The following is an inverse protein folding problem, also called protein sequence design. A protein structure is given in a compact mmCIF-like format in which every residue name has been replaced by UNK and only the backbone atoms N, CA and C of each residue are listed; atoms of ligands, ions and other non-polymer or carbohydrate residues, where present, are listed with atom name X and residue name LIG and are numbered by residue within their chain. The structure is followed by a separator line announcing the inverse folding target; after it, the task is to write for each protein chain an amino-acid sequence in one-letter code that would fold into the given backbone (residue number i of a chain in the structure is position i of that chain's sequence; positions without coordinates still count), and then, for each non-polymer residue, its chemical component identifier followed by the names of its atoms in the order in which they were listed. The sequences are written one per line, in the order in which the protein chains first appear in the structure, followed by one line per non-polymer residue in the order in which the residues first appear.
data_IF_974083361890
#
_entry.id   IF_974083361890
#
_cell.length_a   1.000
_cell.length_b   1.000
_cell.length_c   1.000
_cell.angle_alpha   90.00
_cell.angle_beta   90.00
_cell.angle_gamma   90.00
#
_symmetry.space_group_name_H-M   'P 1'
#
loop_
_entity.id
_entity.type
_entity.pdbx_description
1 polymer ?
#
# COMPACT_ATOMS: atom_id res chain seq x y z
N UNK A 1 -0.60 -49.84 -7.66
CA UNK A 1 -0.20 -49.91 -6.33
C UNK A 1 0.56 -48.35 -6.41
N UNK A 2 0.37 -47.91 -4.78
CA UNK A 2 0.71 -46.88 -4.73
C UNK A 2 1.89 -45.40 -4.95
N UNK A 3 2.04 -44.62 -5.65
CA UNK A 3 2.64 -43.67 -5.33
C UNK A 3 2.45 -42.75 -4.86
N UNK A 4 2.57 -42.00 -3.68
CA UNK A 4 2.47 -40.94 -2.40
C UNK A 4 2.69 -39.61 -2.67
N UNK A 5 1.67 -38.93 -2.41
CA UNK A 5 1.33 -37.46 -2.72
C UNK A 5 2.33 -36.88 -1.71
N UNK A 6 4.11 -36.23 -2.05
CA UNK A 6 4.17 -35.50 -0.99
C UNK A 6 3.40 -34.32 -1.01
N UNK A 7 3.17 -34.05 0.36
CA UNK A 7 1.97 -32.56 0.77
C UNK A 7 3.75 -31.15 0.61
N UNK A 8 2.71 -30.59 0.00
CA UNK A 8 4.12 -29.65 -0.27
C UNK A 8 4.19 -28.40 1.20
N UNK A 9 5.07 -28.65 1.50
CA UNK A 9 5.42 -28.11 3.17
C UNK A 9 5.95 -26.81 2.66
N UNK A 10 5.24 -26.00 3.91
CA UNK A 10 5.28 -24.48 4.27
C UNK A 10 6.65 -24.17 3.94
N UNK A 11 6.91 -22.44 3.04
CA UNK A 11 8.31 -22.49 3.33
C UNK A 11 8.99 -21.78 4.27
N UNK A 12 10.34 -21.51 4.35
CA UNK A 12 11.21 -21.34 5.49
C UNK A 12 11.27 -20.01 6.30
N UNK A 13 10.15 -19.53 5.09
CA UNK A 13 9.61 -18.21 5.86
C UNK A 13 8.81 -17.91 6.71
N UNK A 14 8.11 -18.46 6.38
CA UNK A 14 6.64 -19.19 7.29
C UNK A 14 7.04 -19.36 8.92
N UNK A 15 7.37 -20.10 9.05
CA UNK A 15 8.17 -20.57 10.48
C UNK A 15 8.87 -19.44 10.89
N UNK A 16 9.45 -18.80 10.74
CA UNK A 16 10.37 -17.49 11.82
C UNK A 16 9.34 -16.13 11.76
N UNK A 17 8.40 -15.92 11.72
CA UNK A 17 7.09 -14.98 12.03
C UNK A 17 6.29 -15.55 12.94
N UNK A 18 6.40 -16.74 13.23
CA UNK A 18 5.55 -17.14 13.93
C UNK A 18 6.56 -17.06 15.48
N UNK A 19 7.61 -16.89 15.29
CA UNK A 19 8.24 -17.51 16.85
C UNK A 19 8.97 -16.56 17.58
N UNK A 20 8.58 -14.79 17.34
CA UNK A 20 7.94 -13.84 18.27
C UNK A 20 7.03 -13.63 19.08
N UNK A 21 6.09 -14.56 19.02
CA UNK A 21 4.89 -14.60 20.56
C UNK A 21 5.20 -14.74 21.47
N UNK A 22 4.96 -14.09 22.46
CA UNK A 22 5.03 -13.87 24.32
C UNK A 22 3.91 -14.96 24.07
N UNK A 23 4.21 -15.73 25.31
CA UNK A 23 3.49 -17.36 25.17
C UNK A 23 1.39 -16.95 25.83
N UNK A 24 0.82 -17.70 24.66
CA UNK A 24 -0.72 -17.82 25.07
C UNK A 24 -0.74 -17.65 26.33
N UNK A 25 -1.76 -17.11 26.95
CA UNK A 25 -2.14 -17.13 28.36
C UNK A 25 -3.79 -17.67 27.99
N UNK A 26 -3.45 -19.43 28.51
CA UNK A 26 -5.27 -20.28 28.46
C UNK A 26 -5.67 -19.65 29.51
N UNK A 27 -7.19 -19.72 29.47
CA UNK A 27 -8.22 -20.00 30.27
C UNK A 27 -8.54 -18.05 30.53
N UNK A 28 -9.98 -18.08 29.82
CA UNK A 28 -11.28 -18.00 30.33
C UNK A 28 -12.34 -18.15 29.23
N UNK A 29 -12.91 -19.31 29.02
CA UNK A 29 -14.35 -19.55 28.85
C UNK A 29 -15.57 -18.42 29.37
N UNK A 30 -15.89 -17.39 29.02
CA UNK A 30 -16.69 -16.49 29.43
C UNK A 30 -18.01 -16.27 28.36
N UNK A 31 -19.07 -16.56 28.40
CA UNK A 31 -20.57 -16.12 27.53
C UNK A 31 -20.40 -14.89 27.40
N UNK A 32 -20.43 -14.68 25.83
CA UNK A 32 -21.21 -13.19 25.22
C UNK A 32 -20.82 -12.00 25.82
N UNK A 33 -19.91 -11.30 26.05
CA UNK A 33 -19.31 -10.04 25.71
C UNK A 33 -18.97 -9.90 24.54
N UNK A 34 -19.53 -8.76 23.96
CA UNK A 34 -19.04 -8.11 22.48
C UNK A 34 -17.80 -7.61 23.09
N UNK A 35 -16.89 -8.07 22.65
CA UNK A 35 -15.33 -7.60 22.53
C UNK A 35 -15.81 -6.60 21.72
N UNK A 36 -14.99 -4.90 22.67
CA UNK A 36 -14.89 -4.18 21.96
C UNK A 36 -13.89 -3.73 20.87
N UNK A 37 -14.08 -3.50 19.55
CA UNK A 37 -13.08 -3.50 18.05
C UNK A 37 -11.76 -3.02 18.70
N UNK A 38 -10.38 -3.48 18.51
CA UNK A 38 -9.61 -2.73 18.76
C UNK A 38 -9.26 -1.43 17.80
N UNK A 39 -7.97 -1.07 17.90
CA UNK A 39 -7.39 -0.28 17.17
C UNK A 39 -7.54 -0.30 14.95
N UNK A 40 -6.96 -1.75 14.82
CA UNK A 40 -7.09 -2.43 13.55
C UNK A 40 -8.31 -2.26 13.14
N UNK A 41 -9.46 -3.02 13.96
CA UNK A 41 -10.75 -3.06 13.51
C UNK A 41 -11.90 -1.99 13.57
N UNK A 42 -11.26 -1.06 13.93
CA UNK A 42 -11.66 0.19 13.85
C UNK A 42 -10.97 1.29 12.64
N UNK A 43 -9.77 1.04 12.17
CA UNK A 43 -9.32 1.40 11.23
C UNK A 43 -9.86 0.72 9.55
N UNK A 44 -9.87 -0.74 9.70
CA UNK A 44 -10.73 -1.47 8.69
C UNK A 44 -12.14 -0.71 8.93
N UNK A 45 -13.04 -0.79 9.40
CA UNK A 45 -14.04 -0.43 9.39
C UNK A 45 -14.03 1.23 8.66
N UNK A 46 -13.58 2.00 8.89
CA UNK A 46 -12.89 3.33 8.28
C UNK A 46 -12.59 3.30 7.00
N UNK A 47 -11.60 2.53 6.59
CA UNK A 47 -11.40 2.05 5.08
C UNK A 47 -12.39 1.45 4.30
N UNK A 48 -13.25 0.67 5.29
CA UNK A 48 -14.40 0.33 3.91
C UNK A 48 -15.39 0.95 3.83
N UNK A 49 -15.80 2.49 4.19
CA UNK A 49 -16.63 3.67 4.51
C UNK A 49 -15.88 4.44 3.41
N UNK A 50 -14.82 4.64 3.46
CA UNK A 50 -13.82 5.33 2.25
C UNK A 50 -14.16 4.44 1.34
N UNK A 51 -13.71 2.89 1.15
CA UNK A 51 -13.96 1.89 0.19
C UNK A 51 -15.27 2.18 -0.69
N UNK A 52 -16.39 2.68 -0.08
CA UNK A 52 -17.99 2.53 -0.45
C UNK A 52 -18.12 3.84 -1.37
N UNK A 53 -18.00 4.66 -0.91
CA UNK A 53 -17.59 6.05 -1.45
C UNK A 53 -17.07 5.67 -2.61
N UNK A 54 -15.48 5.39 -2.99
CA UNK A 54 -14.68 5.38 -4.25
C UNK A 54 -15.72 4.35 -5.22
N UNK A 55 -15.56 3.64 -4.65
CA UNK A 55 -17.03 1.99 -5.25
C UNK A 55 -18.13 2.65 -6.01
N UNK A 56 -18.80 3.56 -5.35
CA UNK A 56 -19.63 4.58 -5.80
C UNK A 56 -19.63 6.09 -6.91
N UNK A 57 -18.47 5.89 -6.94
CA UNK A 57 -18.05 6.95 -8.05
C UNK A 57 -18.33 6.88 -9.68
N UNK A 58 -18.76 7.60 -10.53
CA UNK A 58 -19.03 6.98 -12.29
C UNK A 58 -18.01 6.26 -12.63
N UNK A 59 -16.13 6.62 -12.28
CA UNK A 59 -15.52 5.84 -13.78
C UNK A 59 -15.39 4.59 -12.63
N UNK A 60 -15.92 4.30 -11.65
CA UNK A 60 -15.22 3.16 -10.95
C UNK A 60 -16.39 2.08 -11.33
N UNK A 61 -17.80 2.47 -11.13
CA UNK A 61 -18.68 1.82 -11.68
C UNK A 61 -18.80 1.65 -13.27
N UNK A 62 -18.32 2.70 -13.89
CA UNK A 62 -18.24 2.07 -15.00
C UNK A 62 -17.14 1.07 -15.40
N UNK A 63 -16.37 1.01 -14.82
CA UNK A 63 -14.93 0.12 -14.46
C UNK A 63 -15.26 -1.30 -14.39
N UNK A 64 -16.43 -1.33 -13.11
CA UNK A 64 -17.04 -2.70 -12.69
C UNK A 64 -18.32 -3.15 -13.60
N UNK A 65 -18.42 -2.32 -14.00
CA UNK A 65 -19.44 -2.90 -15.62
C UNK A 65 -19.15 -3.21 -16.52
N UNK A 66 -18.19 -2.89 -17.11
CA UNK A 66 -16.76 -3.19 -17.79
C UNK A 66 -17.47 -1.91 -19.40
N UNK A 67 -17.94 -0.76 -19.03
CA UNK A 67 -18.27 0.27 -19.52
C UNK A 67 -17.11 1.14 -19.83
N UNK A 68 -16.15 1.17 -18.84
CA UNK A 68 -15.10 2.51 -18.95
C UNK A 68 -14.26 2.10 -20.35
N UNK A 69 -14.46 3.36 -21.39
CA UNK A 69 -13.26 3.20 -22.04
C UNK A 69 -11.90 3.12 -21.93
N UNK A 70 -11.29 2.60 -23.10
CA UNK A 70 -9.27 2.45 -23.28
C UNK A 70 -8.98 3.75 -22.12
N UNK A 71 -9.02 5.05 -22.48
CA UNK A 71 -8.98 6.26 -22.40
C UNK A 71 -9.31 6.60 -20.58
N UNK A 72 -10.20 6.04 -20.65
CA UNK A 72 -10.70 6.66 -18.68
C UNK A 72 -9.65 5.20 -18.19
N UNK A 73 -9.82 4.44 -18.28
CA UNK A 73 -8.84 3.02 -17.89
C UNK A 73 -7.28 3.84 -17.54
N UNK A 74 -6.86 4.17 -18.63
CA UNK A 74 -5.35 4.97 -18.97
C UNK A 74 -5.23 6.51 -17.99
N UNK A 75 -6.24 6.78 -17.91
CA UNK A 75 -6.49 7.81 -16.74
C UNK A 75 -6.76 7.24 -15.26
N UNK A 76 -7.33 6.48 -15.28
CA UNK A 76 -7.22 5.71 -13.97
C UNK A 76 -6.19 5.30 -13.52
N UNK A 77 -5.11 4.68 -13.58
CA UNK A 77 -3.88 3.76 -13.78
C UNK A 77 -2.66 5.04 -13.70
N UNK A 78 -3.10 6.31 -14.37
CA UNK A 78 -1.48 7.28 -14.36
C UNK A 78 -2.23 7.97 -12.70
N UNK A 79 -3.53 7.95 -12.47
CA UNK A 79 -3.74 8.46 -11.53
C UNK A 79 -3.41 7.65 -9.88
N UNK A 80 -3.36 6.60 -9.74
CA UNK A 80 -2.61 6.08 -8.91
C UNK A 80 -1.88 5.75 -9.24
N UNK A 81 -0.98 5.86 -9.78
CA UNK A 81 0.58 5.48 -9.81
C UNK A 81 1.56 6.24 -8.47
N UNK A 82 1.24 7.61 -8.41
CA UNK A 82 2.07 8.49 -7.58
C UNK A 82 1.53 7.74 -6.28
N UNK A 83 0.47 7.33 -5.85
CA UNK A 83 0.35 6.42 -4.83
C UNK A 83 1.24 5.24 -4.28
N UNK A 84 1.50 4.42 -5.61
CA UNK A 84 2.43 3.55 -5.45
C UNK A 84 3.51 3.88 -5.14
N UNK A 85 3.99 4.98 -5.97
CA UNK A 85 5.42 5.37 -5.50
C UNK A 85 5.36 6.01 -3.82
N UNK A 86 4.50 7.02 -3.73
CA UNK A 86 4.50 7.55 -2.38
C UNK A 86 4.33 6.53 -1.11
N UNK A 87 3.64 5.41 -1.24
CA UNK A 87 3.42 4.57 -0.47
C UNK A 87 4.64 3.85 -0.07
N UNK A 88 5.95 3.59 -1.09
CA UNK A 88 7.18 3.08 -0.73
C UNK A 88 8.67 4.06 0.08
N UNK A 89 8.38 5.62 -0.80
CA UNK A 89 8.77 7.02 -0.31
C UNK A 89 8.78 7.00 1.15
N UNK A 90 7.68 6.89 1.97
CA UNK A 90 7.08 7.04 3.22
C UNK A 90 7.62 5.85 4.36
N UNK A 91 7.28 4.34 3.25
CA UNK A 91 8.30 3.13 3.74
C UNK A 91 9.68 3.25 3.93
N UNK A 92 10.21 4.01 3.23
CA UNK A 92 11.74 3.92 3.43
C UNK A 92 12.30 4.70 4.83
N UNK A 93 11.39 5.94 4.63
CA UNK A 93 11.52 6.93 5.29
C UNK A 93 10.89 6.63 7.05
N UNK A 94 10.07 5.89 7.30
CA UNK A 94 9.70 5.49 8.18
C UNK A 94 10.58 4.05 9.25
N UNK A 95 11.23 3.90 8.03
CA UNK A 95 12.27 2.93 8.89
C UNK A 95 13.62 3.95 9.53
N UNK A 96 13.63 4.50 9.30
CA UNK A 96 14.27 5.82 10.72
C UNK A 96 13.81 5.74 11.63
N UNK A 97 12.65 5.94 12.21
CA UNK A 97 11.47 5.80 13.31
C UNK A 97 11.84 4.11 14.23
N UNK A 98 12.35 3.19 13.55
CA UNK A 98 12.72 1.99 14.33
C UNK A 98 13.72 1.84 15.42
N UNK A 99 13.11 1.63 16.29
CA UNK A 99 14.32 1.44 17.66
C UNK A 99 15.35 0.60 17.48
N UNK A 100 15.15 -0.51 16.76
CA UNK A 100 15.67 -1.66 16.28
C UNK A 100 17.08 -1.32 15.60
N UNK A 101 17.29 -0.27 14.83
CA UNK A 101 17.91 0.34 14.37
C UNK A 101 19.21 0.81 14.78
N UNK A 102 18.42 1.62 15.84
CA UNK A 102 19.75 2.30 17.23
C UNK A 102 20.62 0.73 17.61
N UNK A 103 20.31 -0.48 17.40
CA UNK A 103 21.40 -1.50 17.94
C UNK A 103 21.78 -2.03 17.07
N UNK A 104 22.15 -1.71 15.46
CA UNK A 104 22.85 -1.91 14.60
C UNK A 104 23.29 -1.01 13.75
N UNK A 105 25.13 -0.95 13.70
CA UNK A 105 25.66 0.19 12.81
C UNK A 105 24.92 0.11 11.67
N UNK A 106 25.37 -1.70 10.96
CA UNK A 106 25.24 -2.31 9.65
C UNK A 106 23.91 -1.68 9.17
N UNK A 107 22.65 -1.35 10.20
CA UNK A 107 21.58 -1.66 9.84
C UNK A 107 21.04 -0.19 9.57
N UNK A 108 22.18 0.78 10.04
CA UNK A 108 22.10 2.25 9.75
C UNK A 108 22.89 2.62 8.65
N UNK A 109 24.24 2.12 8.36
CA UNK A 109 24.54 2.78 7.04
C UNK A 109 23.83 2.05 6.33
N UNK A 110 23.13 0.95 5.87
CA UNK A 110 22.36 0.35 4.88
C UNK A 110 21.40 1.69 4.62
N UNK A 111 20.40 2.02 5.85
CA UNK A 111 19.32 2.78 5.57
C UNK A 111 19.59 4.14 5.19
N UNK A 112 21.25 4.54 5.70
CA UNK A 112 21.06 6.01 5.54
C UNK A 112 21.53 5.92 4.04
N UNK A 113 21.93 4.68 3.10
CA UNK A 113 21.72 4.30 1.86
C UNK A 113 20.77 4.68 1.14
N UNK A 114 19.65 3.60 1.32
CA UNK A 114 18.60 4.01 0.88
C UNK A 114 17.93 5.16 0.79
N UNK A 115 18.12 5.90 1.77
CA UNK A 115 17.53 7.55 2.03
C UNK A 115 18.36 8.32 0.97
N UNK A 116 19.65 8.04 0.52
CA UNK A 116 20.15 8.93 -0.73
C UNK A 116 19.69 8.20 -1.91
N UNK A 117 19.16 7.29 -2.33
CA UNK A 117 18.67 6.42 -3.90
C UNK A 117 17.41 7.57 -4.07
N UNK A 118 17.18 7.64 -4.96
CA UNK A 118 15.82 7.98 -5.91
C UNK A 118 15.54 6.53 -6.10
N UNK A 119 14.31 6.38 -5.32
CA UNK A 119 13.76 4.61 -5.07
C UNK A 119 12.56 4.45 -6.40
N UNK A 120 12.29 5.61 -6.91
CA UNK A 120 11.61 5.41 -7.89
C UNK A 120 12.80 4.98 -8.73
N UNK A 121 13.49 5.64 -9.70
CA UNK A 121 14.97 5.66 -11.10
C UNK A 121 15.13 4.17 -10.50
N UNK A 122 15.53 4.19 -8.59
CA UNK A 122 16.59 2.97 -8.90
C UNK A 122 15.97 2.17 -7.85
N UNK A 123 15.02 1.34 -8.54
CA UNK A 123 13.83 0.91 -7.53
C UNK A 123 14.99 -0.82 -7.72
N UNK A 124 16.05 -0.82 -8.61
CA UNK A 124 16.48 -2.41 -8.10
C UNK A 124 17.90 -2.50 -7.11
N UNK A 125 18.40 -1.09 -6.74
CA UNK A 125 19.27 -0.51 -5.74
C UNK A 125 18.21 -0.37 -4.29
N UNK A 126 17.35 -0.21 -4.36
CA UNK A 126 16.49 -0.11 -2.99
C UNK A 126 16.17 -1.89 -2.72
N UNK A 127 15.99 -2.06 -3.72
CA UNK A 127 15.48 -3.86 -3.76
C UNK A 127 16.72 -4.62 -3.01
N UNK A 128 17.86 -4.16 -3.57
CA UNK A 128 19.21 -5.01 -3.42
C UNK A 128 19.42 -4.71 -1.83
N UNK A 129 19.26 -3.06 -1.57
CA UNK A 129 19.71 -2.83 0.22
C UNK A 129 18.66 -3.57 0.57
N UNK A 130 17.03 -3.64 0.69
CA UNK A 130 16.05 -3.72 1.25
C UNK A 130 16.39 -5.22 1.75
N UNK A 131 17.10 -6.40 0.76
CA UNK A 131 17.30 -7.49 1.34
C UNK A 131 18.94 -7.35 2.51
N UNK A 132 19.90 -6.88 1.69
CA UNK A 132 21.21 -6.49 2.68
C UNK A 132 20.35 -6.64 4.12
N UNK A 133 19.59 -5.63 4.51
CA UNK A 133 18.74 -4.70 5.19
C UNK A 133 18.61 -6.49 6.32
N UNK A 134 17.18 -7.17 5.50
CA UNK A 134 16.35 -8.58 5.84
C UNK A 134 17.85 -9.32 6.45
N UNK A 135 18.91 -9.79 5.78
CA UNK A 135 19.69 -10.27 6.27
C UNK A 135 20.53 -10.02 7.56
N UNK A 136 21.11 -8.81 7.41
CA UNK A 136 21.53 -7.94 8.77
C UNK A 136 20.36 -8.56 9.92
N UNK A 137 19.46 -7.68 9.46
CA UNK A 137 18.21 -7.91 10.94
C UNK A 137 17.90 -9.58 11.10
N UNK A 138 18.34 -9.91 10.32
CA UNK A 138 18.06 -11.28 10.80
C UNK A 138 19.13 -11.95 11.71
N UNK A 139 20.13 -11.75 11.37
CA UNK A 139 21.76 -11.98 11.54
C UNK A 139 21.75 -11.50 12.95
N UNK A 140 21.49 -10.42 13.43
CA UNK A 140 21.53 -9.84 14.70
C UNK A 140 19.98 -9.76 15.56
N UNK A 141 19.07 -10.66 15.47
CA UNK A 141 17.78 -10.60 15.56
C UNK A 141 17.02 -9.83 15.88
N UNK A 142 16.26 -8.95 15.02
CA UNK A 142 15.98 -7.68 14.76
C UNK A 142 14.74 -7.62 13.91
N UNK A 143 13.64 -8.26 14.61
CA UNK A 143 12.39 -9.08 13.69
C UNK A 143 11.35 -7.99 13.45
N UNK A 144 11.47 -6.44 13.67
CA UNK A 144 10.70 -5.50 13.28
C UNK A 144 11.68 -4.72 12.13
N UNK A 145 12.94 -4.55 11.84
CA UNK A 145 13.49 -4.20 11.13
C UNK A 145 13.77 -5.23 9.67
N UNK A 146 13.21 -6.46 10.20
CA UNK A 146 13.44 -7.46 9.25
C UNK A 146 12.08 -7.70 8.26
N UNK A 147 11.04 -7.52 9.29
CA UNK A 147 10.15 -7.53 8.57
C UNK A 147 9.64 -6.50 7.35
N UNK A 148 10.05 -5.13 8.02
CA UNK A 148 10.15 -4.05 7.35
C UNK A 148 11.05 -3.78 6.13
N UNK A 149 12.09 -4.80 5.92
CA UNK A 149 12.85 -5.03 4.79
C UNK A 149 12.39 -6.33 4.20
N UNK A 150 11.39 -7.08 4.21
CA UNK A 150 10.57 -8.03 3.34
C UNK A 150 9.41 -7.37 2.92
N UNK A 151 8.56 -6.77 3.71
CA UNK A 151 7.57 -5.69 3.06
C UNK A 151 8.09 -4.71 1.98
N UNK A 152 9.26 -3.67 2.39
CA UNK A 152 9.71 -3.19 1.17
C UNK A 152 10.39 -3.76 0.19
N UNK A 153 10.61 -4.76 0.13
CA UNK A 153 11.23 -5.82 -0.85
C UNK A 153 9.94 -6.33 -2.00
N UNK A 154 8.75 -6.60 -0.83
CA UNK A 154 7.76 -6.80 -1.90
C UNK A 154 6.53 -5.21 -2.66
N UNK A 155 7.41 -4.03 -1.89
CA UNK A 155 6.75 -3.18 -2.23
C UNK A 155 7.27 -2.18 -3.69
N UNK A 156 8.81 -2.90 -3.55
CA UNK A 156 9.41 -2.38 -4.84
C UNK A 156 9.19 -3.29 -5.95
N UNK A 157 8.81 -4.77 -5.98
CA UNK A 157 8.30 -5.48 -6.99
C UNK A 157 7.07 -4.61 -7.44
N UNK A 158 6.06 -4.53 -6.59
CA UNK A 158 4.83 -4.18 -6.65
C UNK A 158 5.11 -3.00 -7.96
N UNK A 159 6.18 -2.13 -7.57
CA UNK A 159 6.34 -0.44 -8.34
C UNK A 159 6.72 -0.95 -9.92
N UNK A 160 7.63 -2.28 -10.22
CA UNK A 160 7.75 -2.45 -11.47
C UNK A 160 6.83 -3.04 -12.14
N UNK A 161 6.02 -4.07 -11.48
CA UNK A 161 4.42 -4.30 -12.06
C UNK A 161 3.37 -3.56 -12.31
N UNK A 162 3.65 -2.42 -11.63
CA UNK A 162 2.65 -0.99 -12.28
C UNK A 162 3.20 -0.03 -13.49
N UNK A 163 4.45 0.02 -13.62
CA UNK A 163 5.15 0.67 -14.45
C UNK A 163 5.08 -0.66 -15.87
N UNK A 164 5.42 -1.90 -15.77
CA UNK A 164 5.11 -2.36 -16.92
C UNK A 164 3.55 -2.84 -17.13
N UNK A 165 2.46 -2.22 -16.33
CA UNK A 165 1.34 -2.07 -16.44
C UNK A 165 1.16 -0.64 -17.41
N UNK A 166 1.40 0.37 -16.81
CA UNK A 166 1.85 1.93 -17.62
C UNK A 166 2.61 1.85 -19.08
N UNK A 167 3.83 0.98 -19.27
CA UNK A 167 4.41 0.73 -20.05
C UNK A 167 3.29 -0.26 -21.19
N UNK A 168 2.95 -1.62 -20.70
CA UNK A 168 1.73 -1.77 -21.98
C UNK A 168 0.34 -1.10 -22.28
N UNK A 169 0.03 0.10 -21.67
CA UNK A 169 -0.74 1.32 -22.39
C UNK A 169 -0.26 2.25 -23.15
N UNK A 170 1.34 2.15 -23.27
CA UNK A 170 1.84 3.35 -23.94
C UNK A 170 2.31 4.71 -22.87
N UNK A 171 2.11 4.49 -21.90
CA UNK A 171 2.17 5.39 -20.82
C UNK A 171 3.18 6.18 -20.72
N UNK A 172 4.15 7.15 -20.81
CA UNK A 172 5.60 7.44 -20.08
C UNK A 172 5.47 7.74 -18.88
N UNK A 173 5.95 6.63 -17.92
CA UNK A 173 5.93 6.69 -16.62
C UNK A 173 7.16 7.73 -15.81
N UNK A 174 8.20 7.72 -16.44
CA UNK A 174 9.26 8.84 -16.42
C UNK A 174 8.79 9.84 -16.64
N UNK A 175 8.04 10.35 -17.62
CA UNK A 175 7.64 11.82 -17.35
C UNK A 175 6.72 12.21 -16.04
N UNK A 176 6.18 11.26 -16.33
CA UNK A 176 4.82 11.32 -14.73
C UNK A 176 5.93 11.47 -13.39
N UNK A 177 6.76 10.79 -13.35
CA UNK A 177 7.52 10.88 -11.94
C UNK A 177 8.61 12.25 -12.15
N UNK A 178 8.65 12.76 -13.68
CA UNK A 178 9.55 13.69 -13.49
C UNK A 178 8.66 14.77 -13.05
N UNK A 179 7.38 14.75 -13.62
CA UNK A 179 6.19 15.87 -13.30
C UNK A 179 6.45 16.13 -11.69
N UNK A 180 6.00 14.92 -11.27
CA UNK A 180 5.70 14.80 -9.65
C UNK A 180 7.03 14.99 -8.76
N UNK A 181 8.26 14.31 -9.06
CA UNK A 181 9.33 15.67 -8.31
C UNK A 181 9.85 16.29 -8.90
N UNK A 182 9.14 17.40 -9.47
CA UNK A 182 9.66 18.66 -10.13
C UNK A 182 8.59 19.64 -9.44
N UNK A 183 7.45 19.07 -9.04
CA UNK A 183 6.63 19.30 -7.80
C UNK A 183 6.81 19.38 -6.60
N UNK A 184 7.36 18.31 -6.36
CA UNK A 184 7.79 18.19 -5.23
C UNK A 184 9.24 19.05 -4.39
N UNK A 185 9.94 18.98 -5.12
CA UNK A 185 11.02 20.02 -5.06
C UNK A 185 11.04 21.89 -5.67
N UNK A 186 10.01 21.81 -6.70
CA UNK A 186 9.76 23.17 -6.26
C UNK A 186 9.09 24.28 -5.67
N UNK A 187 8.38 23.32 -4.41
CA UNK A 187 7.46 24.06 -2.92
C UNK A 187 8.37 23.65 -2.01
N UNK A 188 8.69 24.44 -1.04
CA UNK A 188 8.88 24.68 0.33
C UNK A 188 8.16 23.47 0.97
N UNK A 189 8.50 22.76 2.37
CA UNK A 189 7.82 21.77 3.15
C UNK A 189 6.48 22.53 3.72
N UNK A 190 6.55 24.09 4.11
CA UNK A 190 5.54 24.41 4.78
C UNK A 190 4.62 25.00 3.41
N UNK A 191 4.58 25.34 2.54
CA UNK A 191 3.81 25.65 1.23
C UNK A 191 3.08 24.36 1.33
N UNK A 192 3.69 23.01 1.27
CA UNK A 192 3.03 21.90 0.85
C UNK A 192 1.88 21.69 1.84
N UNK A 193 2.44 21.67 2.94
CA UNK A 193 1.83 21.31 4.21
C UNK A 193 0.44 22.75 4.27
N UNK A 194 0.52 23.49 3.75
CA UNK A 194 -0.71 24.31 3.89
C UNK A 194 -1.73 23.66 2.71
N UNK A 195 -1.03 23.86 1.56
CA UNK A 195 -1.89 23.15 0.45
C UNK A 195 -2.34 21.55 0.70
N UNK A 196 -1.78 20.68 1.33
CA UNK A 196 -2.09 19.57 1.80
C UNK A 196 -3.62 19.70 2.81
N UNK A 197 -3.28 20.63 3.43
CA UNK A 197 -4.58 20.92 4.92
C UNK A 197 -5.42 21.97 3.76
N UNK A 198 -5.36 22.54 3.01
CA UNK A 198 -6.54 22.89 1.96
C UNK A 198 -7.38 22.08 1.13
N UNK A 199 -6.37 21.33 1.10
CA UNK A 199 -6.76 19.65 0.08
C UNK A 199 -8.03 19.21 1.08
N UNK A 200 -7.71 19.02 2.08
CA UNK A 200 -8.40 18.39 3.17
C UNK A 200 -9.81 19.12 3.73
N UNK A 201 -9.27 20.27 3.60
CA UNK A 201 -10.62 20.81 4.21
C UNK A 201 -11.54 21.12 2.97
N UNK A 202 -11.37 21.17 1.94
CA UNK A 202 -12.06 21.09 0.58
C UNK A 202 -12.50 19.08 0.61
N UNK A 203 -12.37 19.01 0.39
CA UNK A 203 -12.89 17.06 0.55
C UNK A 203 -13.52 17.52 1.59
N UNK A 204 -13.40 17.79 3.17
CA UNK A 204 -14.46 18.03 4.52
C UNK A 204 -15.84 18.69 3.62
N UNK A 205 -15.70 20.04 3.41
CA UNK A 205 -16.44 20.57 2.98
C UNK A 205 -16.95 20.01 1.89
N UNK A 206 -16.89 19.08 0.77
CA UNK A 206 -17.38 18.76 0.16
C UNK A 206 -17.57 19.55 -1.57
N UNK A 207 -16.04 20.59 -1.41
CA UNK A 207 -15.72 21.45 -2.94
C UNK A 207 -14.24 19.89 -3.74
N UNK A 208 -14.68 21.26 -4.60
CA UNK A 208 -13.49 20.79 -6.22
C UNK A 208 -12.19 21.48 -4.80
N UNK A 209 -11.39 20.43 -4.65
CA UNK A 209 -9.57 20.93 -4.63
C UNK A 209 -9.13 21.87 -5.32
N UNK A 210 -8.84 22.87 -5.17
CA UNK A 210 -7.65 24.14 -6.03
C UNK A 210 -6.42 24.23 -4.94
N UNK A 211 -5.82 23.40 -4.34
CA UNK A 211 -4.42 24.13 -3.13
C UNK A 211 -3.46 24.28 -4.13
N UNK A 212 -2.81 23.13 -5.14
CA UNK A 212 -1.57 22.91 -5.72
C UNK A 212 -2.12 23.80 -6.88
N UNK A 213 -0.55 24.30 -7.52
CA UNK A 213 -1.02 25.00 -8.74
C UNK A 213 -1.37 23.86 -9.69
N UNK A 214 -1.42 24.27 -11.08
CA UNK A 214 -1.94 23.87 -12.32
C UNK A 214 -0.91 22.46 -12.87
N UNK A 215 -1.23 21.27 -12.19
CA UNK A 215 -0.24 20.09 -12.21
C UNK A 215 -1.24 19.50 -12.90
N UNK A 216 0.06 18.37 -13.52
CA UNK A 216 -1.16 16.91 -14.25
C UNK A 216 -1.37 16.15 -13.31
N UNK A 217 -0.99 16.11 -12.47
CA UNK A 217 -1.84 15.38 -11.05
C UNK A 217 -3.03 15.88 -10.75
N UNK A 218 -3.62 15.04 -9.96
CA UNK A 218 -5.13 15.23 -9.04
C UNK A 218 -4.06 15.79 -7.80
N UNK A 219 -5.15 16.96 -7.00
CA UNK A 219 -4.84 17.62 -5.78
C UNK A 219 -4.98 16.65 -4.38
N UNK A 220 -5.45 15.71 -4.80
CA UNK A 220 -5.85 14.85 -3.73
C UNK A 220 -4.75 13.51 -3.70
N UNK A 221 -3.98 13.64 -4.94
CA UNK A 221 -2.81 12.56 -4.84
C UNK A 221 -1.50 12.86 -4.13
N UNK A 222 -1.44 14.34 -5.10
CA UNK A 222 -0.15 15.04 -4.37
C UNK A 222 -0.33 15.10 -2.80
N UNK A 223 -1.47 15.71 -2.27
CA UNK A 223 -2.07 15.68 -0.62
C UNK A 223 -2.00 14.46 -0.18
N UNK A 224 -2.10 13.44 -0.51
CA UNK A 224 -1.85 12.35 0.00
C UNK A 224 -0.08 11.52 0.37
N UNK A 225 0.70 11.85 -0.89
CA UNK A 225 1.96 11.40 -0.98
C UNK A 225 1.89 12.88 0.14
N UNK A 226 2.19 13.48 0.04
CA UNK A 226 2.83 14.74 0.59
C UNK A 226 2.79 14.27 2.44
N UNK A 227 1.36 13.58 2.79
CA UNK A 227 0.51 13.53 4.05
C UNK A 227 1.59 12.56 4.32
N UNK A 228 1.91 11.20 3.51
CA UNK A 228 2.41 9.88 3.38
C UNK A 228 3.65 10.23 4.66
N UNK A 229 4.77 11.47 3.52
CA UNK A 229 5.78 11.84 3.66
C UNK A 229 6.57 12.40 4.99
N UNK A 230 5.61 13.67 4.84
CA UNK A 230 5.45 14.23 6.35
C UNK A 230 5.21 13.77 7.60
N UNK A 231 4.41 12.28 7.61
CA UNK A 231 4.09 11.74 8.92
C UNK A 231 5.32 10.97 8.67
N UNK A 232 5.79 10.61 7.66
CA UNK A 232 7.15 9.38 7.79
C UNK A 232 8.19 10.43 8.71
N UNK A 233 8.65 11.23 8.50
CA UNK A 233 9.33 12.25 8.51
C UNK A 233 9.59 13.07 9.54
N UNK A 234 7.88 13.13 10.61
CA UNK A 234 7.68 13.56 11.68
C UNK A 234 8.54 13.26 12.94
N UNK A 235 9.62 13.46 13.49
CA UNK A 235 10.30 12.76 14.40
C UNK A 235 9.15 12.56 16.03
N UNK A 236 8.25 13.77 16.00
CA UNK A 236 7.10 13.61 16.84
C UNK A 236 6.13 12.48 16.73
N UNK A 237 5.90 11.69 15.51
CA UNK A 237 4.77 10.76 15.21
C UNK A 237 5.59 9.40 15.46
N UNK A 238 5.17 8.71 16.06
CA UNK A 238 5.94 7.52 16.67
C UNK A 238 5.42 6.31 14.91
N UNK A 239 6.68 4.97 15.24
CA UNK A 239 6.68 4.17 14.11
C UNK A 239 4.74 3.62 13.95
N UNK A 240 3.96 3.17 14.57
CA UNK A 240 2.96 2.65 15.31
C UNK A 240 2.17 3.29 14.39
N UNK A 241 2.03 5.00 14.53
CA UNK A 241 1.08 5.26 13.93
C UNK A 241 1.23 6.05 12.22
N UNK A 242 2.43 6.19 12.15
CA UNK A 242 2.16 5.74 10.74
C UNK A 242 2.22 4.47 9.76
N UNK A 243 2.77 3.22 10.80
CA UNK A 243 2.02 1.90 10.41
C UNK A 243 0.66 2.06 10.29
N UNK A 244 -0.20 2.58 11.12
CA UNK A 244 -1.28 2.63 11.10
C UNK A 244 -2.33 3.16 9.48
N UNK A 245 -1.67 4.04 9.27
CA UNK A 245 -1.88 5.02 7.89
C UNK A 245 -1.66 4.05 6.45
N UNK A 246 -0.69 3.38 7.14
CA UNK A 246 0.15 2.38 5.60
C UNK A 246 -1.30 1.13 5.56
N UNK A 247 -1.54 0.39 7.01
CA UNK A 247 -1.93 -0.59 7.14
C UNK A 247 -3.76 0.17 6.14
N UNK A 248 -4.15 1.36 6.74
CA UNK A 248 -5.37 1.82 5.91
C UNK A 248 -5.24 2.11 4.80
N UNK A 249 -4.57 2.51 4.00
CA UNK A 249 -3.75 2.70 2.68
C UNK A 249 -4.66 1.04 1.95
N UNK A 250 -3.69 0.09 2.61
CA UNK A 250 -3.37 -0.97 1.93
C UNK A 250 -5.31 -2.16 2.08
N UNK A 251 -5.80 -1.61 3.33
CA UNK A 251 -6.98 -2.32 3.70
C UNK A 251 -8.17 -1.49 2.74
N UNK A 252 -7.96 -0.41 2.58
CA UNK A 252 -8.96 0.10 1.17
C UNK A 252 -8.47 -0.26 0.00
N UNK A 253 -7.43 -0.30 -0.56
CA UNK A 253 -6.79 -0.39 -1.65
C UNK A 253 -7.23 -1.96 -2.27
N UNK A 254 -7.08 -3.27 -1.44
CA UNK A 254 -7.41 -4.56 -1.37
C UNK A 254 -8.77 -4.53 -1.86
N UNK A 255 -9.73 -3.91 -0.75
CA UNK A 255 -10.98 -3.84 -0.99
C UNK A 255 -11.59 -3.10 -2.12
N UNK A 256 -11.11 -2.07 -2.32
CA UNK A 256 -11.37 -0.92 -3.80
C UNK A 256 -10.63 -1.80 -5.29
N UNK A 257 -9.91 -2.58 -5.05
CA UNK A 257 -9.43 -3.13 -6.43
C UNK A 257 -10.30 -4.69 -6.32
N UNK A 258 -10.49 -5.24 -5.12
CA UNK A 258 -11.25 -6.63 -4.98
C UNK A 258 -12.70 -6.53 -5.72
N UNK A 259 -13.51 -5.51 -5.10
CA UNK A 259 -14.86 -5.47 -5.40
C UNK A 259 -15.05 -4.57 -6.80
N UNK A 260 -14.31 -4.09 -7.35
CA UNK A 260 -14.72 -3.16 -8.50
C UNK A 260 -13.36 -3.00 -9.64
N UNK A 261 -12.28 -2.64 -9.74
CA UNK A 261 -11.15 -2.74 -10.28
C UNK A 261 -10.75 -4.23 -10.72
N UNK A 262 -10.50 -5.27 -10.18
CA UNK A 262 -10.37 -6.57 -10.72
C UNK A 262 -11.25 -7.03 -11.40
N UNK A 263 -12.57 -7.45 -10.68
CA UNK A 263 -13.79 -7.64 -11.50
C UNK A 263 -13.93 -6.92 -13.37
N UNK A 264 -13.61 -5.62 -13.61
CA UNK A 264 -13.63 -5.00 -14.70
C UNK A 264 -12.84 -5.69 -15.54
N UNK A 265 -11.60 -5.50 -15.02
CA UNK A 265 -10.60 -5.71 -16.14
C UNK A 265 -10.42 -7.21 -16.17
N UNK A 266 -10.39 -8.21 -15.23
CA UNK A 266 -10.31 -9.51 -15.15
C UNK A 266 -11.84 -10.52 -15.01
N UNK A 267 -12.93 -9.74 -14.79
CA UNK A 267 -13.57 -10.73 -14.33
C UNK A 267 -13.88 -11.10 -13.32
N UNK A 268 -14.77 -11.72 -12.89
CA UNK A 268 -14.85 -12.30 -11.68
C UNK A 268 -15.06 -13.55 -11.07
N UNK A 269 -14.26 -13.95 -9.52
CA UNK A 269 -14.10 -15.50 -9.47
C UNK A 269 -14.60 -16.65 -9.96
N UNK A 270 -16.22 -16.70 -10.23
CA UNK A 270 -16.93 -17.54 -10.97
C UNK A 270 -16.86 -17.34 -12.41
N UNK A 271 -16.78 -16.10 -12.74
CA UNK A 271 -16.45 -15.56 -14.27
C UNK A 271 -15.75 -15.09 -14.59
N UNK A 272 -14.29 -15.46 -14.72
CA UNK A 272 -12.78 -15.23 -15.09
C UNK A 272 -13.04 -14.66 -16.71
N UNK A 273 -12.87 -13.59 -16.65
CA UNK A 273 -12.93 -12.86 -18.61
C UNK A 273 -12.17 -11.53 -18.60
N UNK A 274 -10.85 -11.87 -19.05
CA UNK A 274 -9.72 -10.62 -19.60
C UNK A 274 -10.69 -9.79 -20.22
N UNK A 275 -10.52 -8.04 -20.17
CA UNK A 275 -10.75 -7.43 -21.73
C UNK A 275 -9.84 -6.71 -22.10
N UNK A 276 -9.96 -7.60 -23.20
CA UNK A 276 -8.58 -7.19 -24.22
C UNK A 276 -8.13 -5.64 -24.22
N UNK A 277 -9.30 -4.66 -24.27
CA UNK A 277 -9.12 -3.57 -24.54
C UNK A 277 -8.29 -2.96 -23.24
N UNK A 278 -8.36 -3.36 -22.00
CA UNK A 278 -7.82 -2.70 -20.90
C UNK A 278 -6.61 -3.77 -20.62
N UNK A 279 -6.51 -4.98 -21.01
CA UNK A 279 -5.44 -6.00 -21.04
C UNK A 279 -4.73 -6.31 -22.69
N UNK A 280 -4.24 -4.78 -22.36
CA UNK A 280 -3.19 -5.12 -24.14
C UNK A 280 -2.66 -6.45 -24.91
N UNK A 281 -1.66 -7.16 -23.80
CA UNK A 281 -1.01 -8.56 -23.67
C UNK A 281 -1.59 -9.77 -23.32
N UNK A 282 -3.14 -10.06 -22.73
CA UNK A 282 -3.60 -10.80 -22.82
C UNK A 282 -3.24 -12.05 -23.71
N UNK A 283 -3.13 -11.49 -25.09
CA UNK A 283 -2.68 -13.39 -25.94
C UNK A 283 -1.16 -13.59 -25.61
N UNK A 284 -0.09 -12.94 -25.12
CA UNK A 284 1.55 -13.25 -24.64
C UNK A 284 1.48 -13.84 -23.76
N UNK A 285 0.83 -13.98 -22.90
CA UNK A 285 1.01 -15.09 -21.82
C UNK A 285 0.77 -16.59 -22.11
N UNK A 286 1.53 -17.11 -21.59
CA UNK A 286 1.70 -18.80 -21.52
C UNK A 286 -0.06 -19.11 -20.71
N UNK A 287 -0.38 -20.06 -21.03
CA UNK A 287 -1.96 -20.39 -20.83
C UNK A 287 -1.94 -21.01 -19.17
N UNK A 288 -2.62 -20.15 -18.66
CA UNK A 288 -2.74 -19.79 -17.34
C UNK A 288 -1.77 -18.81 -16.62
N UNK A 289 -0.74 -17.91 -16.95
CA UNK A 289 0.13 -16.98 -16.46
C UNK A 289 -1.48 -15.41 -16.55
N UNK A 290 -1.08 -14.74 -15.64
CA UNK A 290 -1.30 -13.16 -15.63
C UNK A 290 -0.65 -12.82 -16.51
N UNK A 291 -1.20 -11.57 -17.17
CA UNK A 291 -0.56 -10.82 -18.00
C UNK A 291 -0.01 -9.84 -17.01
N UNK A 292 1.13 -9.19 -17.29
CA UNK A 292 2.24 -8.47 -17.04
C UNK A 292 1.60 -6.61 -16.55
N UNK A 293 0.54 -6.72 -17.74
CA UNK A 293 -0.75 -4.96 -17.21
C UNK A 293 -1.56 -5.23 -16.23
N UNK A 294 -1.74 -6.64 -15.77
CA UNK A 294 -2.54 -6.14 -14.63
C UNK A 294 -2.70 -7.18 -13.52
N UNK A 295 -0.81 -7.37 -13.52
CA UNK A 295 -0.40 -7.88 -12.63
C UNK A 295 -0.10 -7.53 -11.03
N UNK A 296 -0.10 -6.52 -10.76
CA UNK A 296 -0.39 -5.19 -10.03
C UNK A 296 -2.00 -5.80 -9.14
N UNK A 297 -2.73 -5.61 -9.98
CA UNK A 297 -4.56 -6.14 -9.76
C UNK A 297 -4.62 -7.27 -9.77
N UNK A 298 -3.83 -8.22 -10.07
CA UNK A 298 -3.91 -9.42 -9.31
C UNK A 298 -3.38 -9.82 -8.13
N UNK A 299 -2.88 -9.09 -8.06
CA UNK A 299 -1.69 -9.36 -6.36
C UNK A 299 -2.53 -8.60 -5.17
N UNK A 300 -2.76 -7.38 -5.72
CA UNK A 300 -3.93 -6.34 -4.94
C UNK A 300 -5.39 -7.00 -4.67
N UNK A 301 -5.64 -8.32 -5.24
CA UNK A 301 -7.45 -8.94 -5.23
C UNK A 301 -7.12 -9.74 -4.67
N UNK A 302 -7.84 -9.88 -3.49
CA UNK A 302 -8.34 -11.35 -2.95
C UNK A 302 -8.54 -12.40 -2.90
N UNK A 303 -9.16 -12.53 -4.51
CA UNK A 303 -9.65 -13.87 -5.23
C UNK A 303 -8.35 -13.71 -6.42
N UNK A 304 -7.59 -12.89 -6.94
CA UNK A 304 -6.50 -12.98 -7.85
C UNK A 304 -5.04 -14.32 -7.49
N UNK A 305 -4.72 -14.35 -8.21
CA UNK A 305 -3.38 -15.46 -8.51
C UNK A 305 -2.63 -15.16 -6.93
N UNK A 306 -2.12 -13.86 -6.87
CA UNK A 306 -1.16 -13.24 -5.71
C UNK A 306 -1.85 -12.90 -4.38
N UNK A 307 -3.17 -13.03 -5.15
CA UNK A 307 -4.01 -12.27 -3.56
C UNK A 307 -4.12 -12.94 -2.22
N UNK A 308 -3.20 -13.87 -1.88
CA UNK A 308 -3.54 -14.65 -0.82
C UNK A 308 -2.61 -14.03 0.05
N UNK A 309 -0.96 -13.80 -0.45
CA UNK A 309 0.03 -12.71 0.00
C UNK A 309 -0.99 -11.51 0.73
N UNK A 310 -1.76 -10.82 0.15
CA UNK A 310 -1.97 -9.55 0.25
C UNK A 310 -2.96 -9.27 1.29
N UNK A 311 -4.05 -10.58 1.30
CA UNK A 311 -4.73 -10.84 2.38
C UNK A 311 -4.27 -11.28 3.91
N UNK A 312 -3.37 -11.71 4.14
CA UNK A 312 -2.27 -11.62 4.86
C UNK A 312 -1.25 -10.77 5.55
N UNK A 313 -1.39 -9.30 4.42
CA UNK A 313 -0.69 -8.39 4.57
C UNK A 313 -1.96 -7.33 5.73
N UNK A 314 -3.23 -7.46 4.80
CA UNK A 314 -4.36 -7.11 5.54
C UNK A 314 -4.38 -7.85 6.89
N UNK A 315 -4.75 -9.02 6.98
CA UNK A 315 -5.14 -9.54 8.41
C UNK A 315 -3.94 -9.06 9.37
N UNK A 316 -2.57 -9.37 8.88
CA UNK A 316 -1.54 -9.12 10.15
C UNK A 316 -1.48 -7.95 10.18
N UNK A 317 -1.02 -6.74 9.58
CA UNK A 317 -1.63 -5.32 10.20
C UNK A 317 -2.57 -4.71 11.09
N UNK A 318 -3.71 -5.73 10.52
CA UNK A 318 -5.10 -5.47 11.44
C UNK A 318 -5.10 -5.90 12.72
N UNK A 319 -4.08 -7.35 12.92
CA UNK A 319 -3.65 -7.68 14.39
C UNK A 319 -2.34 -7.15 15.18
N UNK A 320 -1.99 -6.46 14.19
CA UNK A 320 -0.37 -5.85 14.90
C UNK A 320 -0.72 -4.54 15.44
N UNK A 321 -1.85 -3.52 14.63
CA UNK A 321 -2.26 -2.55 15.27
C UNK A 321 -3.51 -3.11 16.43
N UNK A 322 -4.48 -3.92 16.76
CA UNK A 322 -4.88 -4.55 17.49
C UNK A 322 -4.21 -4.69 18.68
N UNK A 323 -2.77 -5.36 18.93
CA UNK A 323 -1.99 -5.43 20.04
C UNK A 323 -1.40 -4.48 20.24
N UNK A 324 -0.68 -3.12 19.05
CA UNK A 324 0.23 -2.60 19.64
C UNK A 324 -0.40 -1.39 19.81
N UNK A 325 -1.21 -0.72 19.38
CA UNK A 325 -1.91 0.51 19.45
C UNK A 325 -3.40 0.68 20.17
N UNK A 326 -2.92 0.89 21.37
CA UNK A 326 -3.53 0.06 22.61
C UNK A 326 -3.91 1.80 23.51
N UNK A 327 -3.15 2.50 23.52
CA UNK A 327 -3.21 3.70 24.27
C UNK A 327 -4.22 4.49 23.60
N UNK A 328 -5.04 4.92 24.40
CA UNK A 328 -6.70 5.92 24.04
C UNK A 328 -6.17 6.93 23.42
N UNK A 329 -5.19 7.97 23.50
CA UNK A 329 -4.76 9.33 22.85
C UNK A 329 -3.80 8.39 21.41
N UNK A 330 -3.38 8.02 21.84
CA UNK A 330 -2.70 7.47 20.25
C UNK A 330 -3.71 6.66 19.17
N UNK A 331 -4.90 6.57 19.62
CA UNK A 331 -5.64 5.26 18.96
C UNK A 331 -6.26 6.63 18.46
N UNK A 332 -6.88 7.33 19.12
CA UNK A 332 -7.92 8.53 18.31
C UNK A 332 -6.78 9.20 17.43
N UNK A 333 -5.75 9.81 17.52
CA UNK A 333 -4.49 10.76 16.82
C UNK A 333 -4.45 9.62 15.39
N UNK A 334 -4.28 8.36 15.75
CA UNK A 334 -3.80 7.31 14.88
C UNK A 334 -5.37 7.40 13.22
N UNK A 335 -6.52 7.59 14.31
CA UNK A 335 -7.69 7.26 13.89
C UNK A 335 -8.05 8.67 12.88
N UNK A 336 -7.62 9.54 13.61
CA UNK A 336 -7.65 11.38 13.10
C UNK A 336 -7.11 11.09 11.49
N UNK A 337 -5.79 10.88 11.84
CA UNK A 337 -4.67 10.64 10.67
C UNK A 337 -5.41 9.54 9.39
N UNK A 338 -5.59 8.15 9.76
CA UNK A 338 -6.35 7.59 9.04
C UNK A 338 -7.30 8.16 8.49
N UNK A 339 -8.29 9.03 8.53
CA UNK A 339 -9.56 9.74 8.00
C UNK A 339 -8.77 10.72 7.50
N UNK A 340 -7.48 11.67 7.49
CA UNK A 340 -7.56 12.27 6.26
C UNK A 340 -6.49 11.17 5.16
N UNK A 341 -6.31 10.67 5.29
CA UNK A 341 -5.59 9.73 4.44
C UNK A 341 -6.28 9.01 3.20
N UNK A 342 -7.58 8.35 4.30
CA UNK A 342 -8.97 7.51 3.88
C UNK A 342 -9.37 9.16 3.02
N UNK A 343 -9.90 9.67 3.36
CA UNK A 343 -10.42 11.13 3.43
C UNK A 343 -9.83 11.06 1.21
N UNK A 344 -8.43 11.54 1.19
CA UNK A 344 -7.43 12.00 0.17
C UNK A 344 -7.41 10.77 -0.77
N UNK A 345 -7.59 9.45 -0.41
CA UNK A 345 -7.47 8.06 -1.16
C UNK A 345 -8.77 7.69 -2.08
N UNK A 346 -9.95 7.85 -1.28
CA UNK A 346 -11.66 8.23 -1.94
C UNK A 346 -11.33 9.22 -2.86
N UNK A 347 -10.52 10.34 -2.85
CA UNK A 347 -11.26 11.34 -4.15
C UNK A 347 -10.61 10.88 -5.24
N UNK A 348 -9.14 9.76 -5.07
CA UNK A 348 -8.37 9.86 -6.62
C UNK A 348 -9.74 9.29 -7.52
#
# INVERSE_FOLDING_TARGET
MNEEREGSHPSTHERAIAQSVPKLREGVQGAGQCVEPGAGDKIDILARQYVHQWNATEVVTALKERRLPVKGYQKLITKVYPLVVGFNGGLILSIGKIAELQQSAQAREIVEEMLKVDHVRNSLRIQALAFELHTVAREERLPVLRALAGQLQEEQEHNDYYRQMLEAHGIDHEAFYTAFEMYLHALSTEERDRMTQEVLTALKEGYTPEGFPSTALPQEILGLCHYLVRVADDPAIPFIIYHALQCAIEFALVKAVSESVFPGVAGTRDHPQLRPELVPDADVTEAGGVPPSIKWWDEHADYGQGGRAELQHVRHGREQLNWNLTEEDDVEEALRRVDDVLRLFAAI
#
